data_IF_114598215628
#
_entry.id   IF_114598215628
#
_cell.length_a   1.000
_cell.length_b   1.000
_cell.length_c   1.000
_cell.angle_alpha   90.00
_cell.angle_beta   90.00
_cell.angle_gamma   90.00
#
_symmetry.space_group_name_H-M   'P 1'
#
loop_
_entity.id
_entity.type
_entity.pdbx_description
1 polymer ?
#
# COMPACT_ATOMS: atom_id res chain seq x y z
N UNK A 1 -10.78 20.45 -7.17
CA UNK A 1 -10.64 21.19 -6.42
C UNK A 1 -11.30 21.19 -5.41
N UNK A 2 -11.31 19.95 -4.78
CA UNK A 2 -12.61 20.30 -3.68
C UNK A 2 -12.29 20.75 -2.43
N UNK A 3 -11.38 21.26 -2.02
CA UNK A 3 -10.63 22.55 -0.77
C UNK A 3 -11.54 23.46 -1.40
N UNK A 4 -11.59 24.19 -2.66
CA UNK A 4 -12.17 24.86 -2.94
C UNK A 4 -13.92 25.18 -2.65
N UNK A 5 -14.33 24.01 -3.09
CA UNK A 5 -15.75 23.90 -2.64
C UNK A 5 -16.55 23.74 -1.24
N UNK A 6 -15.44 23.10 -0.95
CA UNK A 6 -15.66 23.00 1.10
C UNK A 6 -15.70 24.47 1.68
N UNK A 7 -14.60 25.44 1.07
CA UNK A 7 -14.73 26.68 1.36
C UNK A 7 -15.92 27.38 0.81
N UNK A 8 -16.44 27.52 -0.32
CA UNK A 8 -17.43 28.06 -0.73
C UNK A 8 -18.96 27.42 -0.08
N UNK A 9 -18.88 26.22 0.56
CA UNK A 9 -20.53 25.60 0.75
C UNK A 9 -20.61 24.65 0.15
N UNK A 10 -20.13 24.27 -1.37
CA UNK A 10 -20.72 23.80 -2.16
C UNK A 10 -21.04 22.31 -1.91
N UNK A 11 -20.89 21.80 -0.86
CA UNK A 11 -21.38 20.61 -0.33
C UNK A 11 -22.29 20.57 0.99
N UNK A 12 -23.73 19.90 0.69
CA UNK A 12 -24.57 19.63 1.35
C UNK A 12 -24.74 18.65 2.68
N UNK A 13 -23.46 17.79 2.24
CA UNK A 13 -23.51 17.11 3.55
C UNK A 13 -21.99 16.56 3.64
N UNK A 14 -20.98 15.26 4.85
CA UNK A 14 -20.39 14.89 4.95
C UNK A 14 -20.02 13.79 3.90
N UNK A 15 -20.96 13.17 3.45
CA UNK A 15 -21.18 11.73 1.95
C UNK A 15 -20.83 12.48 0.90
N UNK A 16 -21.50 13.70 0.98
CA UNK A 16 -21.10 13.81 -0.53
C UNK A 16 -19.11 14.89 -0.83
N UNK A 17 -18.49 15.20 0.78
CA UNK A 17 -17.48 15.80 0.82
C UNK A 17 -16.48 13.98 0.32
N UNK A 18 -16.51 13.30 0.94
CA UNK A 18 -16.06 11.73 1.32
C UNK A 18 -16.26 10.89 0.12
N UNK A 19 -17.09 11.17 -0.63
CA UNK A 19 -17.53 10.58 -1.87
C UNK A 19 -16.57 11.54 -2.74
N UNK A 20 -16.27 12.38 -3.08
CA UNK A 20 -15.53 13.23 -4.27
C UNK A 20 -14.19 13.21 -3.74
N UNK A 21 -13.88 13.56 -2.68
CA UNK A 21 -12.73 13.44 -1.92
C UNK A 21 -12.03 11.54 -2.45
N UNK A 22 -12.52 10.50 -2.39
CA UNK A 22 -12.49 8.83 -2.68
C UNK A 22 -12.07 9.32 -4.18
N UNK A 23 -12.92 9.88 -4.66
CA UNK A 23 -12.81 10.14 -6.51
C UNK A 23 -11.35 10.50 -6.83
N UNK A 24 -11.39 11.86 -6.72
CA UNK A 24 -10.17 12.32 -6.58
C UNK A 24 -8.79 12.05 -6.29
N UNK A 25 -9.08 10.98 -5.48
CA UNK A 25 -7.66 10.49 -4.44
C UNK A 25 -7.30 9.18 -5.92
N UNK A 26 -8.37 8.59 -6.18
CA UNK A 26 -8.28 7.32 -7.09
C UNK A 26 -7.48 7.85 -8.62
N UNK A 27 -8.31 9.71 -8.91
CA UNK A 27 -7.93 9.87 -10.55
C UNK A 27 -6.22 10.50 -10.24
N UNK A 28 -5.87 10.84 -8.45
CA UNK A 28 -4.72 11.23 -8.56
C UNK A 28 -3.57 10.21 -8.76
N UNK A 29 -4.03 8.74 -8.36
CA UNK A 29 -3.27 7.78 -8.57
C UNK A 29 -3.02 7.83 -10.14
N UNK A 30 -2.15 8.31 -10.15
CA UNK A 30 -1.11 8.15 -11.73
C UNK A 30 -0.93 6.81 -11.36
N UNK A 31 -1.07 5.53 -11.95
CA UNK A 31 -0.22 4.08 -12.21
C UNK A 31 1.11 4.43 -11.91
N UNK A 32 1.51 4.84 -10.45
CA UNK A 32 2.82 4.78 -10.27
C UNK A 32 3.63 3.51 -11.08
N UNK A 33 4.44 4.36 -12.46
CA UNK A 33 5.35 2.80 -13.01
C UNK A 33 5.78 2.02 -11.97
N UNK A 34 5.63 0.61 -11.57
CA UNK A 34 6.02 0.05 -10.93
C UNK A 34 6.92 -0.09 -12.16
N UNK A 35 8.63 0.04 -11.06
CA UNK A 35 9.65 0.48 -11.83
C UNK A 35 9.79 -1.31 -12.26
N UNK A 36 10.70 -1.45 -13.52
CA UNK A 36 10.82 -2.65 -13.91
C UNK A 36 11.29 -3.41 -13.33
N UNK A 37 11.03 -4.80 -13.23
CA UNK A 37 11.96 -5.80 -11.76
C UNK A 37 13.85 -5.78 -12.65
N UNK A 38 14.45 -5.62 -11.66
CA UNK A 38 15.90 -5.65 -11.87
C UNK A 38 15.67 -6.95 -12.27
N UNK A 39 16.91 -7.03 -13.25
CA UNK A 39 17.39 -8.18 -13.97
C UNK A 39 18.13 -9.09 -13.08
N UNK A 40 17.80 -10.32 -12.93
CA UNK A 40 18.96 -10.98 -12.02
C UNK A 40 17.90 -11.05 -10.13
N UNK A 41 17.02 -10.56 -10.28
CA UNK A 41 16.61 -10.58 -9.01
C UNK A 41 15.66 -12.16 -8.78
N UNK A 42 15.98 -12.89 -8.07
CA UNK A 42 15.34 -14.06 -7.61
C UNK A 42 13.96 -13.76 -7.01
N UNK A 43 12.97 -14.53 -7.30
CA UNK A 43 11.59 -15.05 -6.50
C UNK A 43 11.45 -15.14 -4.87
N UNK A 44 10.91 -14.64 -4.26
CA UNK A 44 11.53 -15.55 -2.83
C UNK A 44 10.93 -16.74 -3.14
N UNK A 45 9.54 -17.76 -3.98
CA UNK A 45 9.83 -19.03 -3.91
C UNK A 45 11.77 -19.48 -4.75
N UNK A 46 12.22 -18.59 -5.25
CA UNK A 46 13.47 -18.80 -5.99
C UNK A 46 14.64 -19.05 -4.43
N UNK A 47 14.46 -17.99 -4.13
CA UNK A 47 15.31 -17.86 -3.00
C UNK A 47 15.13 -18.97 -1.85
N UNK A 48 13.66 -19.13 -1.37
CA UNK A 48 13.75 -20.86 -0.23
C UNK A 48 14.47 -21.86 -1.44
N UNK A 49 14.47 -21.50 -2.94
CA UNK A 49 14.59 -23.02 -3.43
C UNK A 49 15.82 -23.42 -3.45
N UNK A 50 16.51 -22.27 -3.27
CA UNK A 50 18.14 -21.93 -3.23
C UNK A 50 18.75 -21.57 -1.88
N UNK A 51 17.71 -22.07 -1.06
CA UNK A 51 18.35 -21.64 0.34
C UNK A 51 19.33 -22.46 0.77
N UNK A 52 20.48 -21.91 1.57
CA UNK A 52 21.52 -22.54 2.02
C UNK A 52 21.25 -23.44 3.02
N UNK A 53 19.78 -23.00 3.24
CA UNK A 53 19.08 -23.84 4.56
C UNK A 53 18.17 -25.14 4.20
N UNK A 54 18.27 -25.22 2.95
CA UNK A 54 16.94 -25.99 2.23
C UNK A 54 17.78 -27.82 3.20
N UNK A 55 16.46 -28.23 3.56
CA UNK A 55 16.67 -29.60 4.54
C UNK A 55 17.15 -29.42 6.05
N UNK A 56 17.44 -28.27 6.69
CA UNK A 56 17.61 -28.22 7.72
C UNK A 56 16.20 -28.38 8.46
N UNK A 57 16.14 -28.46 9.29
CA UNK A 57 14.41 -28.65 10.16
C UNK A 57 14.87 -26.94 11.16
N UNK A 58 14.14 -25.90 9.94
CA UNK A 58 14.14 -24.58 10.04
C UNK A 58 12.97 -24.39 9.52
N UNK A 59 11.89 -23.21 10.91
CA UNK A 59 10.87 -23.04 10.72
C UNK A 59 10.96 -21.74 9.90
N UNK A 60 10.63 -20.75 9.19
CA UNK A 60 10.75 -19.54 8.65
C UNK A 60 9.09 -19.18 9.21
N UNK A 61 9.44 -18.05 10.14
CA UNK A 61 8.46 -17.53 11.00
C UNK A 61 8.77 -15.78 10.16
N UNK A 62 7.45 -15.40 9.71
CA UNK A 62 7.32 -13.86 9.56
C UNK A 62 7.63 -13.05 11.39
N UNK A 63 8.01 -12.23 10.91
CA UNK A 63 8.21 -10.95 12.20
C UNK A 63 7.00 -10.54 12.59
N UNK A 64 6.23 -10.71 13.74
CA UNK A 64 4.83 -10.19 13.72
C UNK A 64 4.76 -8.91 13.94
N UNK A 65 3.71 -8.57 13.19
CA UNK A 65 3.42 -6.89 13.04
C UNK A 65 2.94 -6.01 13.96
N UNK A 66 3.76 -6.23 15.06
CA UNK A 66 3.46 -5.28 16.52
C UNK A 66 3.19 -3.68 15.53
N UNK A 67 1.66 -3.62 15.09
CA UNK A 67 1.40 -2.24 14.95
C UNK A 67 1.84 -1.18 15.76
N UNK A 68 1.88 -0.13 15.04
CA UNK A 68 2.13 1.55 15.37
C UNK A 68 1.08 1.67 16.57
N UNK A 69 1.85 2.21 17.78
CA UNK A 69 1.08 2.93 18.72
C UNK A 69 -0.11 3.97 18.39
N UNK A 70 -0.99 3.78 18.48
CA UNK A 70 -1.61 4.98 18.05
C UNK A 70 -2.12 5.29 19.24
N UNK A 71 -2.01 6.43 19.95
CA UNK A 71 -2.06 6.94 20.72
C UNK A 71 -4.04 7.94 20.58
N UNK A 72 -4.89 7.24 21.00
CA UNK A 72 -6.16 7.81 21.07
C UNK A 72 -6.67 8.66 21.77
#
# INVERSE_FOLDING_TARGET
MIFHRMSTGGFRNAEEVIVQALRASLAAETPAAVPPRPEGRKSLTQLFADSPFKGLDIDFEREPDYGRDIAI
#
